data_IF_337260876123
#
_entry.id   IF_337260876123
#
_cell.length_a   1.000
_cell.length_b   1.000
_cell.length_c   1.000
_cell.angle_alpha   90.00
_cell.angle_beta   90.00
_cell.angle_gamma   90.00
#
_symmetry.space_group_name_H-M   'P 1'
#
loop_
_entity.id
_entity.type
_entity.pdbx_description
1 polymer ?
#
# COMPACT_ATOMS: atom_id res chain seq x y z
N UNK A 1 9.39 1.86 -31.89
CA UNK A 1 8.31 1.26 -31.10
C UNK A 1 8.94 -0.51 -30.34
N UNK A 2 10.20 -0.72 -31.11
CA UNK A 2 10.69 -2.28 -30.54
C UNK A 2 11.18 -1.80 -29.18
N UNK A 3 11.52 -0.99 -28.43
CA UNK A 3 12.03 -0.41 -27.46
C UNK A 3 11.15 -0.43 -26.39
N UNK A 4 9.93 -0.17 -27.02
CA UNK A 4 9.00 -0.02 -25.37
C UNK A 4 8.44 -1.24 -25.38
N UNK A 5 8.21 -2.29 -26.55
CA UNK A 5 7.95 -3.52 -26.21
C UNK A 5 9.03 -4.49 -25.40
N UNK A 6 9.86 -4.00 -25.56
CA UNK A 6 11.05 -4.84 -24.90
C UNK A 6 11.04 -4.69 -23.60
N UNK A 7 11.19 -3.33 -23.15
CA UNK A 7 10.81 -2.72 -21.67
C UNK A 7 10.21 -2.91 -21.16
N UNK A 8 9.02 -3.26 -21.49
CA UNK A 8 7.65 -3.69 -20.88
C UNK A 8 7.51 -5.33 -20.42
N UNK A 9 8.48 -6.03 -21.48
CA UNK A 9 8.39 -7.21 -21.20
C UNK A 9 9.75 -7.63 -19.90
N UNK A 10 10.72 -6.39 -20.04
CA UNK A 10 11.74 -7.08 -18.86
C UNK A 10 11.41 -6.30 -17.36
N UNK A 11 10.24 -5.20 -17.52
CA UNK A 11 9.54 -5.10 -16.45
C UNK A 11 8.40 -6.23 -15.67
N UNK A 12 7.30 -6.57 -16.70
CA UNK A 12 6.89 -7.55 -16.33
C UNK A 12 7.45 -9.02 -15.83
N UNK A 13 8.92 -9.66 -16.71
CA UNK A 13 9.82 -10.65 -16.12
C UNK A 13 10.42 -10.55 -14.24
N UNK A 14 10.71 -8.77 -14.26
CA UNK A 14 11.30 -8.64 -12.84
C UNK A 14 9.87 -8.48 -11.70
N UNK A 15 8.70 -8.73 -12.64
CA UNK A 15 7.87 -8.12 -11.12
C UNK A 15 7.48 -10.21 -10.93
N UNK A 16 7.69 -11.17 -11.76
CA UNK A 16 7.39 -12.06 -12.31
C UNK A 16 8.14 -13.02 -10.80
N UNK A 17 9.40 -12.40 -11.48
CA UNK A 17 10.56 -13.10 -10.71
C UNK A 17 10.44 -12.46 -8.90
N UNK A 18 10.32 -11.65 -8.71
CA UNK A 18 9.89 -10.90 -7.94
C UNK A 18 8.80 -11.44 -6.76
N UNK A 19 7.68 -11.46 -7.15
CA UNK A 19 6.26 -12.27 -6.31
C UNK A 19 7.23 -13.64 -5.96
N UNK A 20 8.18 -14.60 -6.55
CA UNK A 20 7.98 -15.27 -6.41
C UNK A 20 9.15 -15.75 -5.47
N UNK A 21 10.30 -14.19 -5.40
CA UNK A 21 11.58 -14.11 -4.39
C UNK A 21 11.30 -13.21 -3.66
N UNK A 22 10.23 -13.38 -2.54
CA UNK A 22 10.15 -12.01 -1.43
C UNK A 22 10.15 -10.29 -1.88
N UNK A 23 9.76 -10.53 -3.29
CA UNK A 23 10.20 -8.59 -3.83
C UNK A 23 11.21 -8.76 -4.79
N UNK A 24 12.41 -9.47 -4.67
CA UNK A 24 13.52 -9.01 -5.40
C UNK A 24 13.55 -10.27 -6.74
N UNK A 25 14.33 -9.62 -7.89
CA UNK A 25 14.87 -10.06 -8.91
C UNK A 25 16.50 -9.40 -8.79
N UNK A 26 17.45 -10.93 -8.79
CA UNK A 26 18.42 -10.81 -9.47
C UNK A 26 18.63 -10.90 -10.93
N UNK A 27 19.79 -9.66 -11.55
CA UNK A 27 20.21 -9.54 -12.72
C UNK A 27 19.94 -11.25 -13.77
N UNK A 28 20.81 -12.06 -12.46
CA UNK A 28 20.95 -13.49 -13.14
C UNK A 28 19.62 -14.02 -13.52
N UNK A 29 18.29 -13.75 -12.83
CA UNK A 29 17.14 -14.99 -12.76
C UNK A 29 16.41 -13.78 -13.80
N UNK A 30 16.31 -12.55 -13.87
CA UNK A 30 15.62 -11.77 -15.15
C UNK A 30 16.18 -12.17 -16.42
N UNK A 31 17.84 -12.27 -16.36
CA UNK A 31 19.01 -13.07 -18.05
C UNK A 31 18.26 -14.55 -17.94
N UNK A 32 18.14 -15.06 -17.20
CA UNK A 32 17.61 -16.65 -17.42
C UNK A 32 16.50 -16.94 -18.01
N UNK A 33 15.60 -16.25 -17.17
CA UNK A 33 13.86 -15.90 -17.69
C UNK A 33 13.71 -15.51 -19.11
N UNK A 34 14.65 -14.37 -19.34
CA UNK A 34 14.73 -13.70 -20.99
C UNK A 34 15.12 -14.78 -21.59
N UNK A 35 15.83 -15.67 -21.81
CA UNK A 35 16.50 -16.79 -22.22
C UNK A 35 18.03 -15.97 -23.09
N UNK A 36 18.84 -15.02 -22.17
CA UNK A 36 19.67 -14.41 -22.97
C UNK A 36 20.88 -15.14 -22.78
N UNK A 37 21.27 -15.63 -24.00
CA UNK A 37 22.27 -16.24 -24.99
C UNK A 37 23.72 -15.75 -24.54
N UNK A 38 23.46 -14.47 -25.43
CA UNK A 38 24.97 -13.76 -25.46
C UNK A 38 25.34 -12.59 -24.63
N UNK A 39 26.27 -12.61 -24.93
CA UNK A 39 26.98 -11.22 -24.22
C UNK A 39 26.18 -10.24 -24.21
N UNK A 40 25.93 -9.72 -25.50
CA UNK A 40 25.05 -8.80 -26.21
C UNK A 40 23.67 -8.27 -25.52
N UNK A 41 22.77 -10.03 -25.70
CA UNK A 41 21.52 -9.70 -24.67
C UNK A 41 21.71 -8.99 -23.48
N UNK A 42 22.66 -9.80 -22.79
CA UNK A 42 22.80 -9.81 -21.53
C UNK A 42 22.98 -7.98 -20.99
N UNK A 43 23.83 -7.22 -21.35
CA UNK A 43 23.91 -5.94 -21.97
C UNK A 43 23.20 -4.88 -22.10
N UNK A 44 22.40 -5.31 -22.93
CA UNK A 44 21.28 -5.16 -23.38
C UNK A 44 19.55 -4.82 -22.08
N UNK A 45 19.46 -6.02 -21.81
CA UNK A 45 18.61 -6.32 -20.33
C UNK A 45 19.66 -5.01 -18.90
N UNK A 46 20.60 -5.20 -19.48
CA UNK A 46 21.21 -4.29 -17.93
C UNK A 46 21.17 -3.15 -18.05
N UNK A 47 21.25 -2.73 -19.60
CA UNK A 47 20.95 -1.01 -19.80
C UNK A 47 19.12 -0.99 -19.66
N UNK A 48 18.36 -2.03 -20.21
CA UNK A 48 17.20 -1.99 -19.79
C UNK A 48 16.57 -1.73 -18.37
N UNK A 49 17.41 -2.31 -17.69
CA UNK A 49 16.90 -2.62 -16.50
C UNK A 49 17.72 -0.97 -15.34
N UNK A 50 18.29 -0.67 -16.08
CA UNK A 50 19.00 0.90 -15.47
C UNK A 50 18.21 2.17 -16.23
N UNK A 51 17.67 1.90 -17.42
CA UNK A 51 16.98 2.70 -17.88
C UNK A 51 15.37 2.51 -16.57
N UNK A 52 14.79 1.76 -16.66
CA UNK A 52 13.44 1.26 -15.50
C UNK A 52 13.85 1.66 -14.53
N UNK A 53 15.13 1.26 -13.84
CA UNK A 53 15.11 2.46 -12.79
C UNK A 53 15.43 3.79 -12.78
N UNK A 54 16.18 4.08 -13.45
CA UNK A 54 15.76 5.81 -13.86
C UNK A 54 14.77 6.76 -13.83
N UNK A 55 13.88 5.85 -14.83
CA UNK A 55 12.16 6.52 -14.93
C UNK A 55 11.42 5.85 -13.44
N UNK A 56 11.57 5.68 -12.71
CA UNK A 56 11.21 5.10 -11.06
C UNK A 56 10.23 4.23 -11.38
N UNK A 57 10.02 3.01 -12.28
CA UNK A 57 9.65 2.34 -11.97
C UNK A 57 9.96 0.80 -11.45
N UNK A 58 11.48 0.76 -11.37
CA UNK A 58 12.44 -0.23 -10.42
C UNK A 58 12.59 0.82 -9.08
N UNK A 59 13.40 -0.55 -8.00
CA UNK A 59 13.69 -0.28 -6.90
C UNK A 59 14.82 -0.98 -7.27
N UNK A 60 16.25 -0.28 -6.71
CA UNK A 60 17.45 -1.13 -6.75
C UNK A 60 18.04 -1.80 -5.17
N UNK A 61 17.74 -2.55 -4.38
CA UNK A 61 18.04 -2.41 -2.74
C UNK A 61 19.12 -2.96 -2.76
N UNK A 62 20.05 -3.46 -3.74
CA UNK A 62 21.22 -3.65 -3.61
C UNK A 62 21.95 -3.76 -5.27
N UNK A 63 23.30 -4.24 -5.22
CA UNK A 63 23.85 -3.86 -6.07
C UNK A 63 23.52 -5.23 -7.34
N UNK A 64 23.01 -5.29 -8.65
CA UNK A 64 22.88 -6.36 -9.22
C UNK A 64 21.56 -7.17 -8.92
N UNK A 65 20.47 -6.43 -7.79
CA UNK A 65 18.97 -6.70 -7.73
C UNK A 65 18.14 -5.45 -7.53
N UNK A 66 16.81 -5.99 -8.67
CA UNK A 66 16.01 -5.01 -8.70
C UNK A 66 14.78 -5.56 -8.03
N UNK A 67 13.85 -4.64 -7.80
CA UNK A 67 12.64 -4.90 -6.78
C UNK A 67 11.40 -3.88 -8.23
N UNK A 68 10.14 -4.69 -8.20
CA UNK A 68 9.20 -3.72 -8.75
C UNK A 68 9.45 -2.43 -8.06
N UNK A 69 9.43 -1.00 -8.64
CA UNK A 69 9.16 -0.15 -7.78
C UNK A 69 7.63 -0.59 -7.06
N UNK A 70 7.73 -0.81 -5.87
CA UNK A 70 6.36 -1.06 -4.83
C UNK A 70 5.74 0.18 -4.98
N UNK A 71 4.45 0.96 -5.84
CA UNK A 71 4.20 2.01 -6.05
C UNK A 71 3.82 2.63 -4.47
N UNK A 72 5.01 3.22 -4.10
CA UNK A 72 5.17 3.52 -2.44
C UNK A 72 3.67 3.82 -2.51
N UNK A 73 3.20 2.70 -1.40
CA UNK A 73 1.76 2.74 -0.50
C UNK A 73 1.92 4.46 -0.14
N UNK A 74 0.93 5.11 -0.56
CA UNK A 74 0.94 6.64 -0.03
C UNK A 74 0.58 6.42 1.71
N UNK A 75 1.92 7.25 2.11
CA UNK A 75 1.69 6.85 3.21
C UNK A 75 0.37 7.13 3.87
N UNK A 76 0.39 6.36 4.66
CA UNK A 76 -0.92 6.03 5.21
C UNK A 76 -1.03 7.64 5.95
N UNK A 77 -2.44 7.97 5.85
CA UNK A 77 -2.71 9.24 6.13
C UNK A 77 -2.38 9.81 7.89
N UNK A 78 -2.51 8.28 8.80
CA UNK A 78 -1.98 8.28 10.17
C UNK A 78 -0.63 8.31 10.15
N UNK A 79 0.02 7.91 9.43
CA UNK A 79 1.59 7.76 9.27
C UNK A 79 2.22 9.58 9.23
N UNK A 80 1.85 9.76 7.95
CA UNK A 80 1.84 11.22 7.77
C UNK A 80 0.98 12.16 8.56
N UNK A 81 0.51 12.38 9.26
CA UNK A 81 0.10 12.62 10.23
C UNK A 81 1.07 13.00 11.93
N UNK A 82 1.35 11.63 12.17
CA UNK A 82 2.16 11.26 13.32
C UNK A 82 3.83 11.90 12.93
N UNK A 83 3.60 11.42 11.78
CA UNK A 83 5.05 12.10 11.60
C UNK A 83 5.41 14.12 11.30
N UNK A 84 3.81 14.65 10.83
CA UNK A 84 4.12 16.26 11.19
C UNK A 84 3.98 16.41 12.92
N UNK A 85 3.14 15.85 13.54
CA UNK A 85 2.85 16.02 15.16
C UNK A 85 4.49 16.02 15.84
N UNK A 86 5.05 14.78 15.30
CA UNK A 86 6.56 14.67 15.74
C UNK A 86 7.31 15.67 15.61
N UNK A 87 7.32 15.88 14.31
CA UNK A 87 8.39 17.35 13.47
C UNK A 87 8.33 18.57 14.19
N UNK A 88 6.76 19.09 14.63
CA UNK A 88 6.32 20.75 15.15
C UNK A 88 6.33 20.50 16.83
N UNK A 89 5.59 19.05 17.21
CA UNK A 89 5.66 19.25 18.41
C UNK A 89 4.29 20.00 19.00
N UNK A 90 3.78 20.91 18.43
CA UNK A 90 2.76 21.88 18.37
C UNK A 90 2.18 22.32 17.05
N UNK A 91 0.53 21.76 17.21
CA UNK A 91 0.18 21.37 15.87
C UNK A 91 -1.53 21.77 15.85
N UNK A 92 -1.89 22.33 14.96
CA UNK A 92 -3.26 22.30 14.80
C UNK A 92 -4.15 21.71 14.09
N UNK A 93 -5.13 21.86 13.56
CA UNK A 93 -6.21 20.58 12.68
C UNK A 93 -5.78 21.47 11.19
N UNK A 94 -5.52 22.52 10.93
CA UNK A 94 -5.44 22.94 10.14
C UNK A 94 -3.96 22.07 9.58
N UNK A 95 -2.70 22.29 9.90
CA UNK A 95 -1.81 21.86 10.15
C UNK A 95 -1.54 20.73 9.38
N UNK A 96 -2.59 19.72 10.30
CA UNK A 96 -2.76 17.91 9.90
C UNK A 96 -3.64 18.17 8.82
N UNK A 97 -4.44 19.37 7.84
CA UNK A 97 -4.92 19.09 6.64
C UNK A 97 -3.67 19.80 5.61
N UNK A 98 -3.16 20.66 5.98
CA UNK A 98 -2.35 21.60 5.46
C UNK A 98 -0.93 20.14 5.09
N UNK A 99 -0.60 19.56 5.82
CA UNK A 99 0.85 18.88 6.09
C UNK A 99 0.62 17.26 5.73
N UNK A 100 -0.49 16.57 5.59
CA UNK A 100 -0.84 15.39 6.08
C UNK A 100 -1.91 14.91 5.14
N UNK A 101 -2.60 16.01 4.16
CA UNK A 101 -3.52 15.57 3.42
C UNK A 101 -4.38 14.77 4.20
N UNK A 102 -4.97 15.29 5.14
CA UNK A 102 -5.68 14.80 5.84
C UNK A 102 -7.43 15.15 5.87
N UNK A 103 -8.43 14.70 5.69
CA UNK A 103 -9.78 15.16 6.19
C UNK A 103 -9.75 16.53 7.46
N UNK A 104 -10.33 17.57 7.33
CA UNK A 104 -10.97 18.42 8.77
C UNK A 104 -11.34 16.99 10.18
N UNK A 105 -12.24 15.85 9.55
CA UNK A 105 -13.39 15.58 10.51
C UNK A 105 -11.89 14.20 10.93
N UNK A 106 -11.39 13.43 10.06
CA UNK A 106 -10.17 12.63 10.31
C UNK A 106 -9.41 13.19 11.48
N UNK A 107 -8.77 14.44 10.72
CA UNK A 107 -7.49 15.04 11.59
C UNK A 107 -8.39 15.09 12.99
N UNK A 108 -9.52 15.69 13.37
CA UNK A 108 -9.81 16.03 14.64
C UNK A 108 -10.58 14.69 15.37
N UNK A 109 -11.02 13.68 14.89
CA UNK A 109 -11.08 12.41 15.59
C UNK A 109 -9.75 11.64 16.24
N UNK A 110 -8.67 11.73 15.31
CA UNK A 110 -7.30 11.75 15.65
C UNK A 110 -6.42 12.28 16.38
N UNK A 111 -6.51 13.56 16.49
CA UNK A 111 -6.04 14.40 18.00
C UNK A 111 -6.40 14.12 19.12
N UNK A 112 -8.06 13.87 19.08
CA UNK A 112 -8.95 13.33 19.80
C UNK A 112 -8.74 12.08 20.59
N UNK A 113 -8.81 11.12 20.02
CA UNK A 113 -7.71 9.68 20.43
C UNK A 113 -6.83 9.73 20.88
N UNK A 114 -5.82 11.06 20.01
CA UNK A 114 -4.19 10.77 20.96
C UNK A 114 -4.49 11.52 22.48
N UNK A 115 -5.40 12.52 22.80
CA UNK A 115 -5.43 13.05 24.11
C UNK A 115 -6.47 12.28 24.89
N UNK A 116 -7.45 11.59 24.70
CA UNK A 116 -7.81 10.53 25.26
C UNK A 116 -6.79 9.40 25.73
N UNK A 117 -5.52 9.11 24.51
CA UNK A 117 -4.96 8.12 24.91
C UNK A 117 -3.56 8.90 26.00
N UNK A 118 -4.05 10.03 26.58
CA UNK A 118 -2.75 11.07 26.72
C UNK A 118 -1.40 11.20 26.41
N UNK A 119 -1.71 11.31 24.92
CA UNK A 119 -0.15 11.18 24.19
C UNK A 119 -0.03 12.65 23.78
N UNK A 120 -1.20 13.55 23.54
CA UNK A 120 -1.03 14.76 23.28
C UNK A 120 -1.85 15.71 24.60
N UNK A 121 -1.83 16.69 24.62
CA UNK A 121 -2.78 17.74 25.37
C UNK A 121 -3.46 19.04 24.15
N UNK A 122 -4.26 19.04 24.56
CA UNK A 122 -5.56 20.21 24.04
C UNK A 122 -5.07 21.69 25.14
N UNK A 123 -4.50 22.55 23.93
CA UNK A 123 -4.51 23.86 24.71
C UNK A 123 -5.38 24.42 23.88
N UNK A 124 -6.09 25.08 24.49
CA UNK A 124 -7.60 26.07 24.17
C UNK A 124 -7.85 27.62 25.04
N UNK A 125 -7.38 28.53 24.63
CA UNK A 125 -7.53 29.98 25.09
C UNK A 125 -8.66 30.55 24.14
N UNK A 126 -9.43 31.39 24.88
CA UNK A 126 -11.09 31.64 24.85
C UNK A 126 -10.56 32.82 23.55
N UNK A 127 -11.38 32.53 22.44
CA UNK A 127 -11.01 33.25 20.86
C UNK A 127 -9.57 32.50 20.10
N UNK A 128 -9.34 31.42 20.60
CA UNK A 128 -8.00 31.12 19.57
C UNK A 128 -8.18 29.55 19.18
N UNK A 129 -7.43 29.42 17.95
CA UNK A 129 -7.75 27.72 17.49
C UNK A 129 -7.14 26.55 18.89
N UNK A 130 -7.52 25.87 18.94
CA UNK A 130 -6.97 24.52 19.43
C UNK A 130 -5.76 24.34 19.22
N UNK A 131 -4.75 24.81 20.30
CA UNK A 131 -3.81 23.70 19.81
C UNK A 131 -3.34 22.68 20.59
N UNK A 132 -2.65 21.54 19.89
CA UNK A 132 -1.94 20.38 20.40
C UNK A 132 -0.34 20.10 20.57
N UNK A 133 -0.26 19.58 21.97
CA UNK A 133 0.74 19.77 22.12
C UNK A 133 1.09 17.97 22.38
N UNK A 134 2.71 17.37 21.65
CA UNK A 134 2.75 16.40 22.30
C UNK A 134 3.46 16.24 23.54
N UNK A 135 2.61 15.66 24.04
CA UNK A 135 3.40 15.47 26.11
C UNK A 135 4.67 14.22 25.65
N UNK A 136 3.89 12.95 25.15
CA UNK A 136 4.33 11.92 25.47
C UNK A 136 4.87 11.55 23.91
N UNK A 137 6.46 11.46 23.49
CA UNK A 137 6.69 10.74 22.24
C UNK A 137 7.05 9.09 22.55
N UNK A 138 5.90 8.43 21.87
CA UNK A 138 5.98 6.95 22.11
C UNK A 138 6.80 7.16 20.43
N UNK A 139 7.61 6.16 19.80
CA UNK A 139 7.95 5.69 19.02
C UNK A 139 7.23 5.09 18.18
N UNK A 140 6.53 4.03 18.65
CA UNK A 140 5.37 4.14 17.79
C UNK A 140 4.31 4.20 17.65
N UNK A 141 3.52 4.18 16.17
CA UNK A 141 2.28 5.11 16.14
C UNK A 141 1.29 4.09 16.84
N UNK A 142 0.48 4.82 17.62
CA UNK A 142 -0.78 4.03 18.44
C UNK A 142 -1.74 3.42 17.44
N UNK A 143 -1.64 1.77 17.26
CA UNK A 143 -2.68 1.38 16.59
C UNK A 143 -4.19 1.42 17.25
N UNK A 144 -5.14 1.49 16.02
CA UNK A 144 -6.11 1.46 16.39
C UNK A 144 -7.14 0.06 16.43
N UNK A 145 -6.71 -0.54 16.79
CA UNK A 145 -7.26 -1.73 17.43
C UNK A 145 -8.92 -2.18 17.39
N UNK A 146 -9.56 -1.14 17.94
CA UNK A 146 -10.92 -1.29 17.77
C UNK A 146 -11.72 -0.95 16.49
N UNK A 147 -11.04 0.19 15.86
CA UNK A 147 -11.71 0.55 14.66
C UNK A 147 -11.39 -1.07 13.89
N UNK A 148 -9.59 -1.54 14.05
CA UNK A 148 -9.62 -2.98 12.94
C UNK A 148 -10.38 -3.92 12.94
N UNK A 149 -10.74 -4.59 14.88
CA UNK A 149 -11.81 -5.49 14.96
C UNK A 149 -12.94 -5.04 14.32
N UNK A 150 -13.38 -3.95 14.11
CA UNK A 150 -15.34 -3.49 13.77
C UNK A 150 -14.88 -3.76 12.11
N UNK A 151 -13.90 -3.66 11.46
CA UNK A 151 -13.51 -3.71 10.17
C UNK A 151 -13.34 -5.69 10.07
N UNK A 152 -12.77 -6.25 10.56
CA UNK A 152 -12.66 -7.46 10.32
C UNK A 152 -14.16 -7.87 10.68
N UNK A 153 -15.05 -7.34 11.36
CA UNK A 153 -16.23 -7.98 11.81
C UNK A 153 -17.17 -7.76 10.70
N UNK A 154 -17.23 -6.41 10.39
CA UNK A 154 -17.51 -6.37 8.47
C UNK A 154 -17.24 -7.02 7.21
N UNK A 155 -16.03 -7.39 7.41
CA UNK A 155 -15.41 -8.23 6.54
C UNK A 155 -15.96 -9.72 6.04
N UNK A 156 -15.94 -10.29 7.90
CA UNK A 156 -16.06 -11.30 7.89
C UNK A 156 -18.14 -11.39 7.46
N UNK A 157 -18.81 -10.14 7.88
CA UNK A 157 -20.47 -10.49 7.27
C UNK A 157 -20.36 -10.75 5.71
N UNK A 158 -19.78 -9.45 5.49
CA UNK A 158 -20.06 -9.64 4.29
C UNK A 158 -19.32 -10.77 3.17
N UNK A 159 -18.66 -11.53 3.76
CA UNK A 159 -17.96 -12.74 2.75
C UNK A 159 -18.75 -13.74 3.04
N UNK A 160 -19.14 -13.92 4.13
CA UNK A 160 -20.53 -14.92 4.39
C UNK A 160 -21.80 -14.96 3.68
N UNK A 161 -22.10 -13.49 3.35
CA UNK A 161 -23.44 -12.95 2.50
C UNK A 161 -22.91 -13.01 0.53
N UNK A 162 -22.00 -12.66 0.57
CA UNK A 162 -21.44 -13.37 -1.45
C UNK A 162 -21.22 -15.16 -0.73
N UNK A 163 -20.72 -15.50 0.04
CA UNK A 163 -20.82 -16.86 -0.08
C UNK A 163 -22.38 -17.59 -0.32
N UNK A 164 -23.24 -17.36 0.60
CA UNK A 164 -24.73 -17.69 0.69
C UNK A 164 -24.97 -17.27 -0.90
N UNK A 165 -24.38 -16.26 -1.22
CA UNK A 165 -25.04 -15.64 -2.37
C UNK A 165 -24.14 -16.49 -3.82
N UNK A 166 -23.06 -17.19 -3.67
CA UNK A 166 -22.86 -17.84 -4.51
C UNK A 166 -23.47 -19.44 -4.41
N UNK A 167 -23.73 -19.88 -3.18
CA UNK A 167 -23.86 -21.29 -2.82
C UNK A 167 -25.21 -21.14 -3.79
N UNK A 168 -26.38 -20.27 -3.63
CA UNK A 168 -27.74 -19.96 -4.10
C UNK A 168 -27.59 -20.07 -5.79
N UNK A 169 -26.44 -19.01 -6.52
CA UNK A 169 -26.84 -19.57 -7.82
C UNK A 169 -26.17 -20.86 -8.40
N UNK A 170 -25.82 -21.52 -7.48
CA UNK A 170 -24.91 -23.20 -8.11
C UNK A 170 -25.93 -24.09 -7.56
N UNK A 171 -26.77 -23.81 -6.85
CA UNK A 171 -28.29 -24.47 -6.23
C UNK A 171 -29.27 -24.20 -7.70
N UNK A 172 -29.33 -23.30 -8.21
CA UNK A 172 -29.91 -22.66 -9.44
C UNK A 172 -29.49 -23.30 -10.64
N UNK A 173 -27.99 -22.97 -10.81
CA UNK A 173 -27.63 -23.10 -12.15
C UNK A 173 -27.36 -25.07 -11.60
N UNK A 174 -27.82 -25.78 -10.55
CA UNK A 174 -27.76 -27.42 -10.98
C UNK A 174 -29.13 -27.82 -11.13
N UNK A 175 -30.19 -26.68 -10.73
CA UNK A 175 -31.55 -27.34 -11.35
C UNK A 175 -32.00 -26.81 -12.82
N UNK A 176 -31.05 -25.80 -13.57
CA UNK A 176 -31.19 -25.51 -14.67
C UNK A 176 -30.57 -26.54 -15.70
N UNK A 177 -29.13 -27.42 -14.92
CA UNK A 177 -28.36 -28.70 -16.09
C UNK A 177 -29.54 -29.83 -15.74
N UNK A 178 -30.53 -29.73 -14.74
CA UNK A 178 -31.43 -30.75 -14.36
C UNK A 178 -32.00 -31.07 -15.22
N UNK A 179 -33.15 -29.76 -15.53
CA UNK A 179 -33.87 -29.14 -16.38
C UNK A 179 -33.84 -29.71 -17.82
N UNK A 180 -32.01 -29.23 -18.51
CA UNK A 180 -31.90 -29.55 -19.32
C UNK A 180 -31.37 -31.12 -19.76
N UNK A 181 -31.23 -31.64 -18.87
CA UNK A 181 -30.78 -33.47 -18.94
C UNK A 181 -32.10 -34.04 -19.01
N UNK A 182 -33.72 -33.56 -18.98
CA UNK A 182 -35.27 -34.23 -18.78
C UNK A 182 -35.35 -33.63 -20.02
N UNK A 183 -35.01 -32.88 -21.22
CA UNK A 183 -35.40 -32.29 -22.29
C UNK A 183 -34.86 -33.18 -23.31
#
# INVERSE_FOLDING_TARGET
MAHQSHMKTVLNTVAAIAEQNNGEASVDAVSKAMMAQTRQQHKNILNTLSELYRMGKLQRPRQGVYAPAILSKKPDIREAMWRVLRMRKRVTVEDMMTMADASQIYAREWLRMLADRGVIRKIQEPGTTAIWVLVRDSVETPLDEEKAARLRDIRARKKAELTNRIEGIEKELKKVKETIAEL
#
